data_IF_764381570222
#
_entry.id   IF_764381570222
#
_cell.length_a   1.000
_cell.length_b   1.000
_cell.length_c   1.000
_cell.angle_alpha   90.00
_cell.angle_beta   90.00
_cell.angle_gamma   90.00
#
_symmetry.space_group_name_H-M   'P 1'
#
loop_
_entity.id
_entity.type
_entity.pdbx_description
1 polymer ?
#
# COMPACT_ATOMS: atom_id res chain seq x y z
N UNK A 1 -22.12 21.05 10.93
CA UNK A 1 -20.89 20.10 9.87
C UNK A 1 -20.61 20.68 8.91
N UNK A 2 -19.24 20.98 9.17
CA UNK A 2 -18.37 22.25 8.27
C UNK A 2 -17.97 21.03 6.70
N UNK A 3 -18.61 21.27 5.87
CA UNK A 3 -18.84 20.16 4.78
C UNK A 3 -17.23 19.96 4.72
N UNK A 4 -17.30 18.41 4.12
CA UNK A 4 -16.21 17.54 4.12
C UNK A 4 -15.26 18.13 3.31
N UNK A 5 -15.36 18.80 2.23
CA UNK A 5 -14.34 19.72 1.14
C UNK A 5 -13.54 20.59 1.78
N UNK A 6 -13.25 20.91 3.33
CA UNK A 6 -12.25 21.91 3.55
C UNK A 6 -11.53 20.61 3.93
N UNK A 7 -11.21 20.04 4.79
CA UNK A 7 -10.20 18.74 4.95
C UNK A 7 -9.23 18.43 3.79
N UNK A 8 -10.33 18.19 2.55
CA UNK A 8 -9.62 17.91 1.23
C UNK A 8 -8.81 18.74 0.61
N UNK A 9 -9.59 20.24 0.93
CA UNK A 9 -9.15 21.58 0.30
C UNK A 9 -7.53 21.74 1.26
N UNK A 10 -7.66 21.96 2.31
CA UNK A 10 -6.81 21.97 2.90
C UNK A 10 -5.09 21.29 2.75
N UNK A 11 -5.76 19.88 2.77
CA UNK A 11 -5.04 18.98 2.23
C UNK A 11 -3.84 19.47 0.91
N UNK A 12 -4.90 19.40 -0.34
CA UNK A 12 -4.59 19.44 -1.31
C UNK A 12 -3.43 21.30 -1.25
N UNK A 13 -3.87 21.74 -0.38
CA UNK A 13 -3.07 23.24 0.12
C UNK A 13 -1.73 22.81 0.65
N UNK A 14 -1.61 22.27 1.61
CA UNK A 14 -0.84 21.48 2.17
C UNK A 14 0.44 20.84 1.09
N UNK A 15 -0.05 19.51 0.42
CA UNK A 15 0.73 19.21 -0.65
C UNK A 15 0.96 20.13 -1.79
N UNK A 16 0.35 21.30 -2.33
CA UNK A 16 0.83 22.78 -3.08
C UNK A 16 2.22 23.22 -2.57
N UNK A 17 1.78 23.67 -1.17
CA UNK A 17 2.72 24.39 -0.14
C UNK A 17 3.82 23.98 -0.17
N UNK A 18 4.09 22.56 -0.25
CA UNK A 18 5.42 22.03 0.81
C UNK A 18 6.23 21.42 -0.85
N UNK A 19 5.68 21.43 -1.70
CA UNK A 19 6.24 20.90 -2.79
C UNK A 19 7.33 22.46 -3.81
N UNK A 20 5.77 23.36 -3.87
CA UNK A 20 6.50 24.74 -3.98
C UNK A 20 7.84 25.20 -3.12
N UNK A 21 7.84 25.03 -1.72
CA UNK A 21 8.92 25.44 -1.13
C UNK A 21 9.75 24.22 -1.19
N UNK A 22 9.54 23.38 -1.20
CA UNK A 22 10.96 22.42 -1.57
C UNK A 22 11.38 22.34 -2.87
N UNK A 23 11.07 22.56 -4.04
CA UNK A 23 10.93 23.03 -5.05
C UNK A 23 12.32 24.72 -5.05
N UNK A 24 11.60 25.60 -4.68
CA UNK A 24 12.35 26.99 -4.14
C UNK A 24 13.47 26.45 -3.55
N UNK A 25 13.61 25.49 -2.41
CA UNK A 25 14.61 25.48 -1.70
C UNK A 25 16.21 24.73 -2.15
N UNK A 26 15.46 23.17 -3.29
CA UNK A 26 16.32 23.08 -3.90
C UNK A 26 17.07 24.36 -5.30
N UNK A 27 16.97 25.55 -5.49
CA UNK A 27 17.37 26.63 -6.21
C UNK A 27 16.22 26.48 -7.44
N UNK A 28 15.29 25.56 -7.50
CA UNK A 28 14.77 25.80 -8.89
C UNK A 28 13.25 26.74 -8.81
N UNK A 29 12.89 27.37 -9.94
CA UNK A 29 11.45 27.82 -10.02
C UNK A 29 10.69 27.08 -9.98
N UNK A 30 9.63 26.94 -8.92
CA UNK A 30 8.27 26.30 -8.96
C UNK A 30 7.88 26.61 -10.51
N UNK A 31 7.38 28.03 -11.48
CA UNK A 31 6.93 27.88 -11.90
C UNK A 31 7.35 26.88 -13.46
N UNK A 32 8.46 26.48 -13.39
CA UNK A 32 9.10 26.25 -14.73
C UNK A 32 9.29 24.75 -14.51
N UNK A 33 9.01 24.04 -12.88
CA UNK A 33 9.08 22.67 -12.85
C UNK A 33 7.82 21.98 -12.19
N UNK A 34 6.92 22.66 -11.76
CA UNK A 34 5.41 22.20 -11.66
C UNK A 34 5.01 21.68 -13.09
N UNK A 35 4.79 22.52 -14.19
CA UNK A 35 4.22 22.25 -15.36
C UNK A 35 4.99 20.89 -15.97
N UNK A 36 6.40 20.19 -16.13
CA UNK A 36 6.88 19.67 -16.38
C UNK A 36 6.51 18.06 -15.43
N UNK A 37 6.25 18.32 -13.86
CA UNK A 37 5.52 17.32 -13.48
C UNK A 37 4.17 16.99 -13.99
N UNK A 38 3.07 18.00 -14.19
CA UNK A 38 2.00 17.59 -14.49
C UNK A 38 2.30 17.15 -16.27
N UNK A 39 3.19 17.30 -17.03
CA UNK A 39 3.33 17.00 -18.09
C UNK A 39 3.63 15.25 -17.96
N UNK A 40 4.53 14.97 -17.69
CA UNK A 40 5.33 14.36 -17.53
C UNK A 40 4.77 12.90 -16.23
N UNK A 41 3.44 13.38 -15.78
CA UNK A 41 2.68 12.67 -15.17
C UNK A 41 1.65 12.30 -15.81
N UNK A 42 0.74 13.17 -15.98
CA UNK A 42 -0.76 13.22 -16.65
C UNK A 42 -0.72 13.82 -18.17
N UNK A 43 0.41 14.20 -18.85
CA UNK A 43 -0.21 14.94 -19.88
C UNK A 43 0.25 13.90 -21.28
N UNK A 44 0.69 12.64 -20.69
CA UNK A 44 1.10 11.56 -21.63
C UNK A 44 0.81 10.24 -21.06
N UNK A 45 0.56 9.06 -22.08
CA UNK A 45 -0.01 7.89 -21.83
C UNK A 45 1.44 7.26 -20.81
N UNK A 46 1.98 7.20 -21.14
CA UNK A 46 3.63 6.65 -20.25
C UNK A 46 3.58 7.34 -19.33
N UNK A 47 3.13 8.65 -18.62
CA UNK A 47 3.51 9.38 -17.44
C UNK A 47 2.46 8.76 -16.69
N UNK A 48 1.24 8.85 -17.30
CA UNK A 48 -0.17 8.52 -16.53
C UNK A 48 -0.25 7.00 -16.07
N UNK A 49 0.53 5.82 -16.96
CA UNK A 49 1.01 4.68 -16.16
C UNK A 49 1.94 4.74 -15.44
N UNK A 50 3.00 5.01 -15.38
CA UNK A 50 3.81 5.15 -14.43
C UNK A 50 3.36 5.62 -13.05
N UNK A 51 2.43 6.87 -13.28
CA UNK A 51 1.63 7.36 -11.89
C UNK A 51 1.21 6.08 -11.51
N UNK A 52 0.32 5.66 -12.03
CA UNK A 52 -0.83 4.78 -11.37
C UNK A 52 -0.10 3.50 -10.98
N UNK A 53 0.93 2.89 -12.04
CA UNK A 53 2.16 2.07 -11.74
C UNK A 53 2.66 2.29 -9.93
N UNK A 54 3.43 3.46 -10.29
CA UNK A 54 2.99 3.82 -8.41
C UNK A 54 2.57 3.99 -7.45
N UNK A 55 1.13 4.08 -7.95
CA UNK A 55 0.25 4.18 -6.86
C UNK A 55 -0.46 2.94 -6.74
N UNK A 56 -0.11 1.86 -7.15
CA UNK A 56 -0.53 1.09 -7.26
C UNK A 56 0.16 0.21 -5.98
N UNK A 57 1.08 0.01 -5.54
CA UNK A 57 1.12 -0.92 -3.84
C UNK A 57 0.43 0.13 -2.87
N UNK A 58 0.82 1.61 -3.11
CA UNK A 58 0.17 2.64 -2.47
C UNK A 58 -1.46 2.01 -2.31
N UNK A 59 -2.07 1.85 -2.99
CA UNK A 59 -3.41 1.54 -3.19
C UNK A 59 -3.87 0.36 -2.20
N UNK A 60 -3.26 -0.52 -2.17
CA UNK A 60 -3.50 -1.99 -1.60
C UNK A 60 -3.00 -1.26 -0.45
N UNK A 61 -1.36 -0.75 0.19
CA UNK A 61 -1.29 -0.84 1.50
C UNK A 61 -2.00 0.31 2.74
N UNK A 62 -2.36 1.68 1.83
CA UNK A 62 -3.37 1.75 1.80
C UNK A 62 -4.98 1.35 2.34
N UNK A 63 -5.51 0.66 1.78
CA UNK A 63 -6.28 0.02 2.00
C UNK A 63 -6.47 -0.99 2.98
N UNK A 64 -5.19 -1.47 3.45
CA UNK A 64 -4.93 -2.87 4.10
C UNK A 64 -5.03 -1.64 6.12
N UNK A 65 -4.43 -0.59 5.92
CA UNK A 65 -4.24 0.32 6.74
C UNK A 65 -5.61 0.86 6.99
N UNK A 66 -6.32 1.35 5.84
CA UNK A 66 -7.69 1.71 6.29
C UNK A 66 -8.89 0.46 6.90
N UNK A 67 -8.54 -0.51 6.49
CA UNK A 67 -9.28 -1.85 7.00
C UNK A 67 -8.90 -2.27 9.03
N UNK A 68 -7.62 -1.75 9.09
CA UNK A 68 -7.19 -1.93 10.24
C UNK A 68 -7.66 -0.77 11.31
N UNK A 69 -7.91 0.81 11.09
CA UNK A 69 -8.31 1.36 11.14
C UNK A 69 -10.14 1.66 11.31
N UNK A 70 -10.54 0.61 10.89
CA UNK A 70 -12.00 0.17 11.17
C UNK A 70 -12.65 -0.35 12.64
N UNK A 71 -11.23 -0.94 12.69
CA UNK A 71 -11.35 -1.58 14.39
C UNK A 71 -10.90 -1.30 15.14
N UNK A 72 -10.52 0.41 14.82
CA UNK A 72 -9.22 1.20 15.90
C UNK A 72 -7.66 0.49 16.01
N UNK A 73 -7.46 -0.51 15.20
CA UNK A 73 -6.17 -0.61 15.10
C UNK A 73 -5.32 -0.17 13.74
N UNK A 74 -4.28 0.00 14.84
CA UNK A 74 -3.39 0.42 13.45
C UNK A 74 -2.21 -0.01 13.28
N UNK A 75 -2.36 -0.51 11.72
CA UNK A 75 -1.52 -1.41 11.49
C UNK A 75 0.32 -0.87 10.54
N UNK A 76 1.10 -0.44 11.55
CA UNK A 76 2.32 -0.25 10.78
C UNK A 76 2.91 -1.13 10.34
N UNK A 77 2.50 -2.58 10.46
CA UNK A 77 3.03 -3.48 9.84
C UNK A 77 2.93 -3.88 8.43
N UNK A 78 2.36 -3.39 7.55
CA UNK A 78 1.91 -3.18 6.48
C UNK A 78 3.11 -3.29 4.90
N UNK A 79 4.31 -2.63 5.55
CA UNK A 79 5.56 -2.47 4.78
C UNK A 79 5.94 -4.21 4.83
N UNK A 80 6.26 -4.78 5.85
CA UNK A 80 6.80 -5.92 6.30
C UNK A 80 5.79 -6.91 5.60
N UNK A 81 4.58 -6.78 6.08
CA UNK A 81 3.06 -7.48 5.32
C UNK A 81 3.78 -7.58 3.64
N UNK A 82 3.84 -6.51 2.83
CA UNK A 82 3.64 -6.47 1.44
C UNK A 82 4.86 -6.79 1.19
N UNK A 83 6.17 -7.06 2.41
CA UNK A 83 7.56 -7.94 1.44
C UNK A 83 7.25 -9.51 1.84
N UNK A 84 6.69 -9.60 3.03
CA UNK A 84 6.47 -11.01 2.98
C UNK A 84 5.50 -11.63 1.93
N UNK A 85 4.58 -10.85 1.36
CA UNK A 85 3.88 -11.24 0.68
C UNK A 85 4.48 -11.17 -0.98
N UNK A 86 5.53 -10.23 -1.06
CA UNK A 86 6.28 -10.06 -2.45
C UNK A 86 6.82 -11.31 -2.19
N UNK A 87 7.67 -12.27 -1.20
CA UNK A 87 8.69 -13.38 -1.17
C UNK A 87 7.65 -14.44 -1.38
N UNK A 88 6.32 -14.60 -0.26
CA UNK A 88 5.80 -15.55 -0.46
C UNK A 88 5.18 -16.42 -2.12
N UNK A 89 4.63 -15.00 -3.04
CA UNK A 89 4.24 -15.37 -3.95
C UNK A 89 5.51 -15.04 -5.23
N UNK A 90 6.55 -14.64 -4.66
CA UNK A 90 7.65 -15.44 -5.92
C UNK A 90 8.11 -16.66 -5.65
N UNK A 91 8.41 -17.39 -4.27
CA UNK A 91 8.93 -18.22 -4.34
C UNK A 91 7.72 -19.66 -4.38
N UNK A 92 6.48 -19.08 -4.24
CA UNK A 92 5.49 -20.33 -4.57
C UNK A 92 5.15 -20.15 -6.34
N UNK A 93 5.13 -18.89 -6.92
CA UNK A 93 5.41 -18.60 -8.55
C UNK A 93 6.65 -19.26 -8.86
N UNK A 94 7.48 -19.37 -8.46
CA UNK A 94 8.48 -20.55 -8.96
C UNK A 94 8.56 -21.68 -9.18
N UNK A 95 7.76 -22.09 -7.76
CA UNK A 95 8.17 -23.46 -7.86
C UNK A 95 6.84 -24.51 -8.23
N UNK A 96 5.90 -23.48 -9.48
CA UNK A 96 5.05 -24.13 -9.83
C UNK A 96 5.29 -24.73 -11.28
N UNK A 97 4.86 -25.87 -11.77
CA UNK A 97 5.61 -26.23 -12.70
C UNK A 97 5.42 -25.07 -13.90
N UNK A 98 6.38 -25.54 -15.58
CA UNK A 98 6.69 -24.26 -16.10
C UNK A 98 5.43 -24.42 -16.96
N UNK A 99 4.56 -25.09 -17.35
CA UNK A 99 3.72 -25.76 -18.04
C UNK A 99 1.97 -24.39 -17.31
N UNK A 100 2.33 -24.65 -16.11
CA UNK A 100 1.08 -24.43 -15.45
C UNK A 100 -0.04 -23.39 -16.04
N UNK A 101 -1.08 -23.25 -16.39
CA UNK A 101 -2.00 -22.40 -16.92
C UNK A 101 -2.17 -20.87 -15.99
N UNK A 102 -2.46 -19.85 -16.65
CA UNK A 102 -2.60 -18.52 -16.06
C UNK A 102 -3.76 -18.81 -15.07
N UNK A 103 -4.39 -19.26 -15.20
CA UNK A 103 -6.17 -19.05 -14.60
C UNK A 103 -6.01 -19.89 -13.43
N UNK A 104 -4.51 -20.89 -13.04
CA UNK A 104 -4.24 -22.02 -11.73
C UNK A 104 -3.38 -21.11 -11.01
N UNK A 105 -2.14 -20.79 -11.58
CA UNK A 105 -0.56 -20.26 -11.57
C UNK A 105 -1.25 -19.01 -10.61
N UNK A 106 -1.82 -17.53 -11.33
CA UNK A 106 -2.41 -16.48 -10.71
C UNK A 106 -3.37 -16.97 -9.48
N UNK A 107 -4.07 -17.51 -9.35
CA UNK A 107 -4.71 -17.73 -8.27
C UNK A 107 -4.06 -17.96 -6.79
N UNK A 108 -3.04 -19.17 -7.55
CA UNK A 108 -1.97 -19.60 -6.39
C UNK A 108 -1.21 -18.86 -5.39
N UNK A 109 -0.68 -18.08 -6.74
CA UNK A 109 0.72 -16.82 -6.50
C UNK A 109 -0.26 -16.26 -5.55
N UNK A 110 -1.69 -15.27 -5.56
CA UNK A 110 -2.45 -14.22 -5.48
C UNK A 110 -2.23 -14.89 -3.78
N UNK A 111 -2.48 -16.11 -3.75
CA UNK A 111 -3.64 -16.98 -2.25
C UNK A 111 -1.74 -16.63 -1.47
N UNK A 112 -1.25 -17.29 -2.06
CA UNK A 112 0.59 -16.74 -1.43
C UNK A 112 0.92 -15.68 -0.70
N UNK A 113 0.67 -14.33 -2.07
CA UNK A 113 0.98 -13.45 -1.82
C UNK A 113 -0.09 -12.60 -0.23
N UNK A 114 -0.95 -12.99 -0.19
CA UNK A 114 -2.29 -13.13 1.18
C UNK A 114 -2.10 -13.47 1.63
N UNK A 115 -1.72 -14.94 2.11
CA UNK A 115 -1.26 -15.54 3.47
C UNK A 115 0.18 -14.93 4.00
N UNK A 116 0.88 -14.82 2.80
CA UNK A 116 2.62 -14.05 3.40
C UNK A 116 2.35 -13.33 4.13
N UNK A 117 1.47 -11.95 3.92
CA UNK A 117 1.18 -10.81 4.29
C UNK A 117 0.23 -11.05 5.75
N UNK A 118 -0.43 -11.83 5.62
CA UNK A 118 -2.02 -12.24 6.60
C UNK A 118 -0.64 -12.87 7.79
N UNK A 119 -0.35 -14.02 7.90
CA UNK A 119 0.68 -14.54 8.68
C UNK A 119 1.27 -13.80 10.06
N UNK A 120 2.47 -12.56 9.34
CA UNK A 120 2.54 -11.26 10.97
C UNK A 120 1.12 -10.67 10.53
N UNK A 121 0.65 -10.25 10.07
CA UNK A 121 -0.59 -9.58 10.38
C UNK A 121 -1.54 -10.35 11.77
N UNK A 122 -1.89 -11.28 11.67
CA UNK A 122 -2.60 -12.32 12.53
C UNK A 122 -1.78 -12.60 13.60
N UNK A 123 -0.04 -12.13 13.61
CA UNK A 123 0.44 -12.15 15.16
C UNK A 123 0.09 -11.76 15.71
N UNK A 124 0.60 -9.67 14.63
CA UNK A 124 0.24 -8.97 15.58
C UNK A 124 -0.92 -8.63 16.43
N UNK A 125 -2.14 -9.62 15.68
CA UNK A 125 -3.64 -9.18 16.14
C UNK A 125 -3.39 -10.35 17.28
N UNK A 126 -3.24 -11.51 16.87
CA UNK A 126 -2.95 -12.54 18.25
C UNK A 126 -2.52 -11.88 19.77
N UNK A 127 -1.48 -11.44 19.36
CA UNK A 127 -0.43 -10.83 20.52
C UNK A 127 -1.31 -9.45 20.86
N UNK A 128 -1.86 -8.98 20.26
CA UNK A 128 -3.06 -7.52 21.39
C UNK A 128 -4.29 -8.36 21.50
N UNK A 129 -4.88 -9.52 20.72
CA UNK A 129 -5.60 -9.75 21.48
C UNK A 129 -5.58 -10.81 22.68
N UNK A 130 -4.62 -11.05 22.61
CA UNK A 130 -4.28 -12.52 23.77
C UNK A 130 -3.84 -11.78 25.07
N UNK A 131 -2.34 -10.78 24.50
CA UNK A 131 -1.56 -10.09 25.74
C UNK A 131 -1.75 -9.14 26.25
N UNK A 132 -2.73 -8.16 25.06
CA UNK A 132 -2.77 -6.76 25.75
C UNK A 132 -2.12 -6.12 24.73
N UNK A 133 -0.89 -6.48 24.04
CA UNK A 133 -0.03 -6.01 23.57
C UNK A 133 -0.42 -4.31 22.62
N UNK A 134 1.08 -3.63 22.65
CA UNK A 134 0.53 -2.53 21.77
C UNK A 134 0.54 -2.87 20.38
N UNK A 135 -0.43 -2.79 19.14
CA UNK A 135 -0.24 -3.25 17.87
C UNK A 135 0.61 -2.10 17.59
N UNK A 136 0.94 -1.69 17.32
CA UNK A 136 2.09 -0.20 16.90
C UNK A 136 3.78 -0.97 17.07
N UNK A 137 3.84 -1.41 18.13
CA UNK A 137 5.10 -1.89 18.33
C UNK A 137 5.13 -3.38 18.16
N UNK A 138 4.48 -4.38 18.01
CA UNK A 138 4.52 -5.52 17.32
C UNK A 138 4.61 -5.28 16.00
N UNK A 139 3.95 -4.36 15.03
CA UNK A 139 3.80 -4.27 14.02
C UNK A 139 4.98 -3.56 13.48
N UNK A 140 5.98 -2.80 14.20
CA UNK A 140 7.03 -2.29 13.45
C UNK A 140 7.68 -3.28 14.02
N UNK A 141 8.08 -4.13 14.90
CA UNK A 141 9.48 -5.11 15.14
C UNK A 141 9.15 -6.14 14.16
N UNK A 142 8.08 -6.69 13.61
CA UNK A 142 7.59 -7.22 12.61
C UNK A 142 8.34 -6.71 11.22
N UNK A 143 8.06 -5.63 11.33
CA UNK A 143 8.49 -5.25 9.75
C UNK A 143 10.26 -5.03 10.01
N UNK A 144 10.68 -4.84 11.05
CA UNK A 144 12.32 -4.80 10.73
C UNK A 144 12.98 -6.71 10.84
N UNK A 145 11.86 -7.35 11.39
CA UNK A 145 12.47 -8.97 11.49
C UNK A 145 11.94 -8.94 9.35
N UNK A 146 10.82 -8.91 9.27
CA UNK A 146 10.90 -9.49 7.67
C UNK A 146 11.51 -9.08 6.95
N UNK A 147 12.35 -7.24 7.26
CA UNK A 147 12.82 -6.71 6.11
C UNK A 147 14.51 -7.53 6.76
N UNK A 148 15.22 -7.85 7.89
CA UNK A 148 16.09 -8.84 7.66
C UNK A 148 16.20 -10.14 6.83
N UNK A 149 14.52 -10.81 7.54
CA UNK A 149 14.69 -12.33 6.88
C UNK A 149 14.29 -12.19 5.63
N UNK A 150 13.72 -11.20 4.88
CA UNK A 150 13.63 -11.08 3.11
C UNK A 150 15.16 -11.16 2.57
N UNK A 151 15.79 -9.97 3.16
CA UNK A 151 16.56 -9.78 3.06
C UNK A 151 18.24 -11.19 2.84
N UNK A 152 18.38 -11.88 4.14
CA UNK A 152 18.91 -12.92 4.45
C UNK A 152 18.20 -14.05 3.66
N UNK A 153 16.92 -14.14 3.55
CA UNK A 153 16.41 -15.33 1.83
C UNK A 153 17.05 -14.96 0.57
N UNK A 154 17.06 -13.74 -0.16
CA UNK A 154 17.26 -13.47 -1.11
C UNK A 154 18.70 -13.58 -1.63
N UNK A 155 19.43 -13.18 -0.32
CA UNK A 155 20.95 -13.08 -0.39
C UNK A 155 21.82 -14.77 -0.44
N UNK A 156 20.66 -15.54 0.39
CA UNK A 156 21.01 -16.86 0.80
C UNK A 156 20.78 -17.93 0.30
N UNK A 157 19.21 -18.65 0.76
CA UNK A 157 18.81 -19.57 0.69
C UNK A 157 17.95 -19.77 -1.37
N UNK A 158 17.47 -18.49 -1.28
CA UNK A 158 16.71 -18.19 -2.57
C UNK A 158 17.43 -17.42 -3.72
N UNK A 159 18.93 -17.23 -3.58
CA UNK A 159 19.43 -16.62 -4.34
C UNK A 159 19.90 -17.28 -5.89
N UNK A 160 20.09 -16.95 -6.97
CA UNK A 160 20.34 -17.63 -7.79
C UNK A 160 21.66 -16.94 -8.52
N UNK A 161 22.22 -18.24 -8.72
CA UNK A 161 23.87 -18.20 -9.20
C UNK A 161 24.70 -16.53 -8.29
N UNK A 162 25.18 -15.88 -8.81
CA UNK A 162 25.75 -14.62 -8.30
C UNK A 162 24.40 -13.27 -8.32
N UNK A 163 23.70 -13.27 -8.69
CA UNK A 163 22.54 -12.94 -9.08
C UNK A 163 21.37 -12.65 -7.34
N UNK A 164 21.10 -11.23 -6.81
CA UNK A 164 20.52 -11.59 -5.26
C UNK A 164 18.68 -11.40 -5.35
N UNK A 165 18.65 -12.05 -6.40
CA UNK A 165 16.90 -12.51 -6.40
C UNK A 165 16.55 -14.09 -5.84
N UNK A 166 15.05 -14.41 -6.64
CA UNK A 166 14.59 -15.97 -6.72
C UNK A 166 14.69 -15.78 -8.21
N UNK A 167 14.71 -17.55 -8.52
CA UNK A 167 14.17 -17.85 -9.61
C UNK A 167 12.46 -16.91 -10.19
N UNK A 168 12.76 -17.47 -11.49
CA UNK A 168 11.61 -16.35 -12.00
C UNK A 168 10.48 -17.18 -11.90
N UNK A 169 9.45 -16.40 -11.52
CA UNK A 169 8.27 -16.89 -11.44
C UNK A 169 7.25 -17.64 -12.96
N UNK A 170 6.73 -18.48 -12.88
CA UNK A 170 6.40 -19.17 -14.08
C UNK A 170 5.49 -18.06 -14.85
N UNK A 171 5.31 -18.27 -16.33
CA UNK A 171 5.03 -17.44 -17.25
C UNK A 171 3.05 -16.98 -16.91
N UNK A 172 2.97 -18.12 -16.36
CA UNK A 172 1.62 -18.52 -16.26
C UNK A 172 1.39 -17.03 -14.79
N UNK A 173 2.11 -17.27 -13.98
CA UNK A 173 2.02 -15.96 -12.67
C UNK A 173 1.73 -14.91 -12.90
N UNK A 174 2.14 -14.91 -14.29
CA UNK A 174 2.81 -12.82 -14.43
C UNK A 174 1.92 -12.55 -15.10
N UNK A 175 1.29 -11.04 -14.32
CA UNK A 175 0.33 -10.51 -14.50
C UNK A 175 0.38 -9.68 -15.50
N UNK A 176 -0.59 -9.37 -16.43
CA UNK A 176 -0.37 -8.79 -17.79
C UNK A 176 -0.75 -7.42 -17.28
N UNK A 177 0.46 -6.67 -18.41
CA UNK A 177 1.12 -5.44 -18.57
C UNK A 177 -0.09 -4.17 -19.27
N UNK A 178 -0.22 -3.33 -19.09
CA UNK A 178 -1.24 -2.43 -19.24
C UNK A 178 -0.99 -2.32 -20.98
N UNK A 179 0.32 -2.46 -21.44
CA UNK A 179 0.60 -2.00 -22.80
C UNK A 179 -0.01 -3.40 -23.70
N UNK A 180 0.21 -4.33 -22.89
CA UNK A 180 -0.59 -5.68 -24.17
C UNK A 180 -1.93 -5.76 -24.12
N UNK A 181 -2.74 -4.73 -23.48
CA UNK A 181 -4.05 -4.09 -23.69
C UNK A 181 -4.08 -2.80 -24.92
N UNK A 182 -3.70 -1.95 -24.54
CA UNK A 182 -3.49 -0.29 -25.15
C UNK A 182 -2.23 -0.13 -25.45
N UNK A 183 -1.43 -0.02 -26.78
CA UNK A 183 -0.17 0.35 -26.83
C UNK A 183 0.18 1.58 -26.66
N UNK A 184 -0.74 2.51 -26.09
CA UNK A 184 -0.53 3.47 -25.57
C UNK A 184 0.45 3.61 -24.20
N UNK A 185 0.12 2.69 -23.13
CA UNK A 185 0.68 2.05 -22.32
C UNK A 185 1.78 1.98 -22.38
N UNK A 186 2.97 1.74 -23.35
CA UNK A 186 4.35 1.55 -23.96
C UNK A 186 5.44 1.34 -23.47
N UNK A 187 6.48 0.89 -22.64
CA UNK A 187 6.97 1.38 -21.55
C UNK A 187 6.60 1.35 -20.76
N UNK A 188 5.52 1.38 -19.72
CA UNK A 188 5.02 2.04 -18.16
C UNK A 188 4.63 0.33 -17.36
N UNK A 189 5.14 0.46 -16.66
CA UNK A 189 5.40 -0.55 -15.50
C UNK A 189 3.38 -0.44 -14.80
N UNK A 190 2.98 -0.53 -15.75
CA UNK A 190 1.44 -0.46 -15.21
C UNK A 190 0.77 -2.05 -15.65
N UNK A 191 0.62 -2.69 -14.47
CA UNK A 191 -0.16 -4.39 -14.86
C UNK A 191 -1.77 -4.25 -13.94
N UNK A 192 -2.24 -5.34 -14.18
CA UNK A 192 -3.41 -5.58 -13.65
C UNK A 192 -3.48 -5.73 -11.95
N UNK A 193 -2.32 -5.41 -11.33
CA UNK A 193 -2.44 -5.52 -10.30
C UNK A 193 -3.11 -3.92 -9.33
N UNK A 194 -3.21 -3.04 -10.20
CA UNK A 194 -4.27 -1.71 -10.15
C UNK A 194 -5.78 -1.67 -10.02
N UNK A 195 -6.14 -2.42 -11.59
CA UNK A 195 -7.30 -2.69 -10.87
C UNK A 195 -8.01 -3.67 -10.27
N UNK A 196 -6.82 -4.98 -10.14
CA UNK A 196 -7.34 -5.95 -9.15
C UNK A 196 -7.33 -5.39 -7.44
N UNK A 197 -6.53 -4.34 -7.47
CA UNK A 197 -6.30 -3.14 -6.03
C UNK A 197 -8.01 -2.28 -5.84
N UNK A 198 -7.80 -1.84 -6.96
CA UNK A 198 -9.49 -0.90 -6.86
C UNK A 198 -10.96 -2.13 -6.70
N UNK A 199 -10.61 -3.02 -6.96
CA UNK A 199 -11.71 -4.36 -6.81
C UNK A 199 -11.67 -4.59 -5.43
N UNK A 200 -10.23 -4.89 -5.26
CA UNK A 200 -10.34 -5.48 -3.66
C UNK A 200 -10.71 -4.50 -2.16
N UNK A 201 -10.55 -3.23 -2.55
CA UNK A 201 -11.19 -1.92 -2.11
C UNK A 201 -12.62 -1.84 -2.11
N UNK A 202 -13.05 -2.17 -3.22
CA UNK A 202 -15.00 -2.72 -3.47
C UNK A 202 -15.16 -3.49 -2.61
N UNK A 203 -14.43 -4.86 -2.22
CA UNK A 203 -14.85 -5.97 -1.86
C UNK A 203 -14.51 -5.94 -0.72
N UNK A 204 -13.67 -4.54 0.29
CA UNK A 204 -13.16 -4.43 1.51
C UNK A 204 -14.65 -3.42 1.96
N UNK A 205 -14.60 -2.35 0.99
CA UNK A 205 -16.19 -1.76 1.48
C UNK A 205 -17.31 -2.57 1.33
N UNK A 206 -17.64 -3.67 0.89
CA UNK A 206 -18.56 -4.66 0.88
C UNK A 206 -18.88 -5.23 2.13
N UNK A 207 -17.73 -6.32 2.17
CA UNK A 207 -17.39 -7.02 3.75
C UNK A 207 -17.49 -6.17 4.52
N UNK A 208 -17.16 -4.63 5.03
CA UNK A 208 -17.50 -3.65 6.15
C UNK A 208 -18.82 -3.76 6.02
N UNK A 209 -19.81 -3.44 5.39
CA UNK A 209 -20.95 -2.90 5.46
C UNK A 209 -21.90 -3.99 5.43
N UNK A 210 -21.72 -4.80 4.57
CA UNK A 210 -22.69 -6.17 4.22
C UNK A 210 -22.36 -7.24 4.67
N UNK A 211 -21.56 -7.39 5.97
CA UNK A 211 -21.22 -8.84 6.35
C UNK A 211 -21.23 -8.66 7.85
N UNK A 212 -21.59 -9.82 8.77
CA UNK A 212 -21.38 -10.06 9.71
C UNK A 212 -19.90 -9.53 10.37
N UNK A 213 -19.14 -10.34 9.92
CA UNK A 213 -17.66 -9.91 10.10
C UNK A 213 -17.42 -8.74 9.95
N UNK A 214 -17.53 -7.66 9.17
CA UNK A 214 -17.49 -6.37 8.94
C UNK A 214 -18.23 -5.20 10.10
N UNK A 215 -19.49 -6.35 10.23
CA UNK A 215 -20.32 -5.49 11.60
C UNK A 215 -19.82 -5.82 13.00
N UNK A 216 -19.21 -6.88 13.15
CA UNK A 216 -17.97 -7.64 14.46
C UNK A 216 -16.94 -5.92 14.55
N UNK A 217 -15.99 -6.10 13.51
CA UNK A 217 -15.07 -5.02 12.92
C UNK A 217 -15.15 -3.69 13.38
N UNK A 218 -16.60 -3.25 12.85
CA UNK A 218 -16.74 -1.85 12.54
C UNK A 218 -17.36 -1.46 14.69
N UNK A 219 -17.98 -2.48 14.64
CA UNK A 219 -18.58 -2.58 16.68
C UNK A 219 -17.88 -2.41 17.14
N UNK A 220 -16.21 -3.48 17.40
CA UNK A 220 -15.20 -3.50 18.06
C UNK A 220 -14.55 -1.83 17.86
N UNK A 221 -14.77 -1.17 16.71
CA UNK A 221 -14.15 -0.04 16.24
C UNK A 221 -14.50 1.54 17.39
N UNK A 222 -16.23 1.18 17.02
CA UNK A 222 -16.81 2.55 17.77
C UNK A 222 -16.53 2.05 19.24
N UNK A 223 -17.27 0.70 20.10
CA UNK A 223 -17.06 0.69 21.44
C UNK A 223 -17.17 -0.81 22.08
N UNK A 224 -15.32 -1.11 22.05
CA UNK A 224 -15.47 -1.95 22.48
C UNK A 224 -15.96 -2.96 23.64
N UNK A 225 -16.15 -2.44 24.75
CA UNK A 225 -17.10 -2.73 25.67
C UNK A 225 -18.83 -3.06 25.37
N UNK A 226 -19.06 -2.56 24.57
CA UNK A 226 -20.46 -2.50 23.92
C UNK A 226 -20.68 -3.63 22.95
N UNK A 227 -19.39 -4.05 21.72
CA UNK A 227 -19.22 -4.92 20.92
C UNK A 227 -18.97 -6.54 21.94
N UNK A 228 -18.09 -6.25 23.11
CA UNK A 228 -18.40 -7.67 24.02
C UNK A 228 -19.60 -8.06 24.66
N UNK A 229 -20.50 -6.59 24.97
CA UNK A 229 -21.74 -6.65 25.54
C UNK A 229 -22.93 -7.92 24.47
N UNK A 230 -22.33 -7.41 23.39
CA UNK A 230 -22.96 -8.29 22.55
C UNK A 230 -22.58 -8.91 21.85
N UNK A 231 -21.75 -9.87 22.63
CA UNK A 231 -21.35 -11.15 21.98
C UNK A 231 -20.25 -11.20 20.82
N UNK A 232 -19.75 -10.05 20.87
CA UNK A 232 -18.27 -9.82 19.75
C UNK A 232 -17.41 -10.50 20.44
N UNK A 233 -16.27 -11.20 20.04
CA UNK A 233 -15.25 -12.43 20.58
C UNK A 233 -14.27 -11.21 20.20
N UNK A 234 -13.68 -10.02 21.16
CA UNK A 234 -12.59 -8.97 20.85
C UNK A 234 -11.56 -9.77 20.56
N UNK A 235 -10.61 -10.79 20.88
CA UNK A 235 -9.45 -11.37 20.66
C UNK A 235 -9.61 -11.86 19.33
N UNK A 236 -10.66 -12.42 18.61
CA UNK A 236 -11.15 -13.20 17.41
C UNK A 236 -10.88 -12.34 16.67
N UNK A 237 -12.06 -10.78 16.84
CA UNK A 237 -12.22 -9.82 15.88
C UNK A 237 -10.69 -9.20 15.51
N UNK A 238 -10.04 -8.71 16.69
CA UNK A 238 -9.04 -8.14 16.29
C UNK A 238 -8.01 -8.66 15.56
N UNK A 239 -7.51 -10.41 16.28
CA UNK A 239 -6.99 -10.70 14.67
C UNK A 239 -6.95 -11.24 13.10
N UNK A 240 -8.78 -11.02 13.31
CA UNK A 240 -8.77 -11.27 12.20
C UNK A 240 -8.46 -10.06 11.25
N UNK A 241 -9.05 -8.75 12.19
CA UNK A 241 -8.70 -7.44 11.72
C UNK A 241 -7.69 -7.52 11.02
N UNK A 242 -6.51 -7.95 12.07
CA UNK A 242 -4.83 -7.87 11.35
C UNK A 242 -4.72 -8.71 10.26
N UNK A 243 -4.83 -9.69 10.62
CA UNK A 243 -4.59 -10.74 9.32
C UNK A 243 -5.23 -10.50 7.90
N UNK A 244 -6.82 -9.84 7.80
CA UNK A 244 -7.42 -9.47 6.51
C UNK A 244 -6.81 -8.08 6.02
N UNK A 245 -6.26 -7.31 6.98
CA UNK A 245 -5.54 -6.39 6.90
C UNK A 245 -3.78 -6.44 6.29
N UNK A 246 -3.24 -7.46 6.88
CA UNK A 246 -1.63 -7.73 6.72
C UNK A 246 -1.96 -8.65 5.13
N UNK A 247 -3.55 -9.54 4.51
CA UNK A 247 -3.80 -9.83 3.52
C UNK A 247 -3.25 -9.06 2.34
N UNK A 248 -4.15 -7.82 2.65
CA UNK A 248 -4.26 -6.98 1.72
C UNK A 248 -3.17 -6.33 1.33
N UNK A 249 -2.02 -6.10 2.46
CA UNK A 249 -0.81 -5.42 2.46
C UNK A 249 0.28 -6.67 1.24
N UNK A 250 -0.10 -7.79 1.89
CA UNK A 250 0.53 -8.39 1.13
C UNK A 250 0.34 -8.49 -0.09
N UNK A 251 -0.70 -8.38 -0.68
CA UNK A 251 -0.85 -8.53 -2.11
C UNK A 251 -0.77 -7.03 -2.71
N UNK A 252 -0.19 -5.99 -2.22
CA UNK A 252 0.91 -5.12 -2.67
C UNK A 252 2.09 -5.43 -3.21
N UNK A 253 2.93 -6.53 -2.57
CA UNK A 253 3.87 -7.10 -3.28
C UNK A 253 3.88 -7.88 -4.47
N UNK A 254 2.36 -8.38 -4.97
CA UNK A 254 2.00 -8.85 -6.24
C UNK A 254 2.38 -7.93 -7.36
N UNK A 255 2.24 -6.72 -7.03
CA UNK A 255 2.99 -5.64 -8.17
C UNK A 255 4.70 -5.73 -8.66
N UNK A 256 5.04 -5.78 -7.75
CA UNK A 256 6.72 -5.89 -8.01
C UNK A 256 6.99 -6.99 -8.23
N UNK A 257 6.50 -8.33 -8.03
CA UNK A 257 7.00 -9.40 -8.22
C UNK A 257 6.31 -10.40 -9.49
N UNK A 258 4.61 -10.56 -9.45
CA UNK A 258 3.99 -10.91 -10.79
C UNK A 258 3.85 -9.93 -11.88
N UNK A 259 3.60 -8.12 -11.82
CA UNK A 259 4.06 -7.25 -12.80
C UNK A 259 5.16 -6.92 -13.24
N UNK A 260 5.79 -7.11 -12.20
CA UNK A 260 6.83 -5.90 -12.60
C UNK A 260 8.29 -6.74 -13.33
N UNK A 261 8.73 -7.38 -11.88
CA UNK A 261 9.73 -7.86 -12.05
C UNK A 261 10.00 -9.50 -12.66
N UNK A 262 9.12 -10.20 -12.44
CA UNK A 262 8.99 -11.65 -12.53
C UNK A 262 9.67 -12.52 -11.92
N UNK A 263 10.31 -12.09 -10.43
CA UNK A 263 11.18 -12.57 -9.62
C UNK A 263 11.28 -11.45 -8.46
N UNK A 264 11.26 -12.54 -6.96
CA UNK A 264 11.25 -11.57 -5.66
C UNK A 264 12.74 -11.06 -5.69
N UNK A 265 13.45 -10.01 -5.48
CA UNK A 265 14.67 -8.71 -4.90
C UNK A 265 14.26 -8.38 -4.01
N UNK A 266 15.41 -8.09 -3.21
CA UNK A 266 15.52 -7.03 -2.02
C UNK A 266 15.32 -5.77 -2.43
N UNK A 267 14.57 -5.01 -1.40
CA UNK A 267 14.31 -3.29 -1.63
C UNK A 267 12.82 -3.71 -2.16
N UNK A 268 11.95 -4.58 -2.47
CA UNK A 268 10.85 -4.06 -3.71
C UNK A 268 10.09 -3.05 -2.95
N UNK A 269 10.04 -3.27 -1.42
CA UNK A 269 8.54 -2.61 -0.65
C UNK A 269 9.07 -1.38 -0.99
N UNK A 270 10.42 -0.74 -1.03
CA UNK A 270 10.74 0.75 -1.01
C UNK A 270 10.09 1.77 -0.07
N UNK A 271 9.28 1.23 1.37
CA UNK A 271 8.90 2.24 2.09
C UNK A 271 7.00 2.60 2.19
N UNK A 272 6.24 1.76 0.51
CA UNK A 272 5.03 1.83 0.02
C UNK A 272 4.08 1.82 1.53
N UNK A 273 4.47 0.56 1.93
CA UNK A 273 3.34 0.58 3.62
C UNK A 273 3.34 1.67 4.38
N UNK A 274 4.30 2.17 5.06
CA UNK A 274 4.47 3.52 5.26
C UNK A 274 3.64 4.68 4.88
N UNK A 275 3.80 4.81 3.60
CA UNK A 275 3.34 5.70 2.66
C UNK A 275 1.86 5.34 2.51
N UNK A 276 1.48 4.43 2.59
CA UNK A 276 0.21 3.56 2.63
C UNK A 276 -0.59 4.11 3.80
N UNK A 277 -0.27 4.74 4.63
CA UNK A 277 -0.67 5.31 6.09
C UNK A 277 -1.22 6.42 5.93
N UNK A 278 -0.19 7.34 5.11
CA UNK A 278 -0.72 8.28 4.58
C UNK A 278 -2.00 8.69 3.60
N UNK A 279 -2.02 7.53 2.74
CA UNK A 279 -2.92 7.33 1.89
C UNK A 279 -4.26 6.81 2.85
N UNK A 280 -4.22 6.14 3.71
CA UNK A 280 -5.34 5.63 4.17
C UNK A 280 -5.89 6.50 5.54
N UNK A 281 -5.36 7.50 5.61
CA UNK A 281 -5.58 8.96 6.57
C UNK A 281 -6.31 9.92 5.57
N UNK A 282 -5.43 10.66 4.42
CA UNK A 282 -6.04 11.03 3.47
C UNK A 282 -6.89 10.53 2.88
N UNK A 283 -7.26 9.11 2.54
CA UNK A 283 -8.55 8.75 2.03
C UNK A 283 -9.87 8.62 2.58
N UNK A 284 -9.99 8.69 3.92
CA UNK A 284 -10.42 8.87 5.19
C UNK A 284 -11.00 7.46 4.70
N UNK A 285 -10.41 6.43 4.95
CA UNK A 285 -11.57 5.14 4.89
C UNK A 285 -12.27 4.51 3.68
N UNK A 286 -12.31 5.46 2.74
CA UNK A 286 -13.26 5.11 1.92
C UNK A 286 -12.50 4.45 0.33
N UNK A 287 -13.13 3.58 -0.30
CA UNK A 287 -12.53 3.22 -1.35
C UNK A 287 -12.20 4.39 -2.42
N UNK A 288 -12.87 4.79 -2.89
CA UNK A 288 -12.67 5.99 -3.83
C UNK A 288 -11.73 6.99 -3.38
N UNK A 289 -11.70 7.92 -2.20
CA UNK A 289 -10.84 8.51 -1.32
C UNK A 289 -9.14 7.79 -1.59
N UNK A 290 -9.20 6.78 -0.63
CA UNK A 290 -8.14 5.94 -1.09
C UNK A 290 -7.55 5.77 -2.36
N UNK A 291 -8.10 5.23 -3.70
CA UNK A 291 -7.73 5.42 -4.36
C UNK A 291 -6.95 6.66 -5.27
N UNK A 292 -7.84 7.96 -4.78
CA UNK A 292 -7.32 9.25 -5.38
C UNK A 292 -6.05 9.57 -4.48
N UNK A 293 -6.23 9.40 -3.07
CA UNK A 293 -4.68 9.52 -2.23
C UNK A 293 -3.63 8.83 -2.77
N UNK A 294 -4.05 7.52 -2.97
CA UNK A 294 -2.82 6.71 -4.08
C UNK A 294 -2.49 7.18 -5.01
N UNK A 295 -3.35 7.86 -5.89
CA UNK A 295 -2.85 8.51 -7.42
C UNK A 295 -2.06 9.87 -7.04
N UNK A 296 -2.56 10.51 -6.18
CA UNK A 296 -1.68 11.78 -5.72
C UNK A 296 -0.45 11.60 -5.46
N UNK A 297 -0.29 10.68 -4.65
CA UNK A 297 1.11 9.94 -3.90
C UNK A 297 1.87 8.90 -5.18
N UNK A 298 1.62 8.85 -5.86
CA UNK A 298 2.04 8.03 -7.07
C UNK A 298 2.32 9.12 -8.37
N UNK A 299 1.75 10.22 -8.12
CA UNK A 299 2.31 11.30 -9.07
C UNK A 299 3.38 11.99 -8.39
N UNK A 300 3.65 12.09 -7.01
CA UNK A 300 4.49 12.71 -6.14
C UNK A 300 5.64 12.43 -6.70
N UNK A 301 5.78 10.59 -6.24
CA UNK A 301 6.62 9.73 -7.08
C UNK A 301 7.07 9.69 -7.99
N UNK A 302 6.42 9.98 -9.24
CA UNK A 302 6.73 9.72 -10.81
C UNK A 302 7.22 11.67 -10.87
N UNK A 303 6.57 12.04 -10.50
CA UNK A 303 7.22 13.40 -10.69
C UNK A 303 8.33 14.01 -10.44
N UNK A 304 8.66 13.02 -9.07
CA UNK A 304 10.54 13.60 -8.36
C UNK A 304 11.16 13.11 -9.58
N UNK A 305 10.52 11.70 -10.25
CA UNK A 305 11.79 10.69 -11.40
C UNK A 305 11.63 11.86 -12.43
N UNK A 306 10.96 12.74 -12.91
CA UNK A 306 10.41 13.44 -14.29
C UNK A 306 11.43 14.47 -14.08
N UNK A 307 11.67 15.34 -12.48
CA UNK A 307 12.47 16.42 -12.48
C UNK A 307 13.72 16.09 -11.92
N UNK A 308 13.81 14.85 -11.83
CA UNK A 308 14.94 14.83 -10.98
C UNK A 308 16.42 15.60 -11.78
N UNK A 309 17.02 15.81 -12.89
CA UNK A 309 17.70 16.51 -12.97
C UNK A 309 17.63 18.09 -12.76
N UNK A 310 16.35 18.40 -12.48
CA UNK A 310 16.91 20.00 -11.93
C UNK A 310 16.24 19.87 -10.40
N UNK A 311 15.80 19.21 -9.87
CA UNK A 311 15.57 19.17 -8.11
C UNK A 311 16.06 17.64 -7.67
N UNK A 312 16.87 17.59 -7.22
CA UNK A 312 17.25 16.35 -6.61
C UNK A 312 15.89 15.27 -5.56
N UNK A 313 15.67 14.16 -5.91
CA UNK A 313 14.63 13.58 -5.43
C UNK A 313 14.90 13.18 -3.99
N UNK A 314 15.57 13.55 -3.13
CA UNK A 314 15.96 13.51 -2.24
C UNK A 314 14.74 14.33 -1.60
N UNK A 315 14.95 15.87 -2.46
CA UNK A 315 14.24 17.10 -1.89
C UNK A 315 12.61 16.95 -1.95
N UNK A 316 12.32 16.33 -3.11
CA UNK A 316 10.81 15.29 -2.97
C UNK A 316 10.83 14.58 -2.56
N UNK A 317 11.27 13.87 -1.84
CA UNK A 317 10.84 12.54 -1.13
C UNK A 317 10.72 13.83 0.58
N UNK A 318 11.29 14.66 0.82
CA UNK A 318 11.01 15.25 2.10
C UNK A 318 9.99 16.61 1.75
N UNK A 319 9.36 16.66 0.75
CA UNK A 319 8.31 17.31 0.47
C UNK A 319 7.29 16.15 0.25
N UNK A 320 7.27 14.79 0.05
CA UNK A 320 6.47 13.86 0.57
C UNK A 320 6.38 13.65 1.45
N UNK A 321 7.01 13.47 2.23
CA UNK A 321 7.53 13.16 3.82
C UNK A 321 6.55 14.13 4.50
N UNK A 322 7.18 15.91 4.10
CA UNK A 322 6.20 16.88 4.98
C UNK A 322 4.43 16.84 4.71
N UNK A 323 4.56 16.48 3.27
CA UNK A 323 2.80 16.35 3.24
C UNK A 323 2.45 15.29 3.82
N UNK A 324 3.05 14.01 4.19
CA UNK A 324 2.33 13.42 5.32
C UNK A 324 2.29 14.43 6.81
N UNK A 325 3.05 14.42 7.17
CA UNK A 325 2.68 15.18 8.76
C UNK A 325 1.99 16.47 8.21
N UNK A 326 1.62 16.83 7.47
CA UNK A 326 0.60 17.99 7.06
C UNK A 326 -0.86 17.44 6.66
N UNK A 327 -0.76 16.38 6.37
CA UNK A 327 -2.64 16.16 5.96
C UNK A 327 -2.55 15.28 7.57
N UNK A 328 -1.80 14.42 8.16
CA UNK A 328 -2.09 13.69 9.38
C UNK A 328 -2.42 15.18 10.45
N UNK A 329 -2.25 16.20 10.45
CA UNK A 329 -2.01 16.91 11.36
C UNK A 329 -3.37 17.82 11.71
N UNK A 330 -3.66 17.62 9.68
CA UNK A 330 -5.42 18.41 9.32
C UNK A 330 -6.13 17.72 9.86
N UNK A 331 -6.18 16.15 9.50
CA UNK A 331 -6.90 14.61 9.66
C UNK A 331 -7.20 14.76 11.18
N UNK A 332 -6.12 14.33 12.16
CA UNK A 332 -5.92 15.15 13.84
C UNK A 332 -6.71 16.03 14.39
N UNK A 333 -6.63 16.96 13.65
CA UNK A 333 -7.23 18.26 14.39
C UNK A 333 -8.92 18.64 13.53
N UNK A 334 -9.07 17.89 12.99
CA UNK A 334 -10.34 17.39 12.38
C UNK A 334 -11.43 16.51 13.30
N UNK A 335 -10.25 15.37 13.83
CA UNK A 335 -11.16 14.61 14.62
C UNK A 335 -11.30 15.43 16.05
N UNK A 336 -10.60 15.76 16.59
CA UNK A 336 -10.91 16.28 17.98
C UNK A 336 -12.07 17.55 17.97
N UNK A 337 -12.32 17.81 16.61
CA UNK A 337 -13.40 19.22 16.68
C UNK A 337 -15.24 18.41 16.45
N UNK A 338 -14.51 17.25 16.16
CA UNK A 338 -16.06 16.19 15.88
C UNK A 338 -16.36 15.62 17.53
N UNK A 339 -15.55 15.93 18.36
CA UNK A 339 -15.93 14.96 20.13
C UNK A 339 -15.37 16.18 20.97
N UNK A 340 -15.48 17.44 20.15
CA UNK A 340 -16.13 18.70 20.91
C UNK A 340 -17.39 19.43 20.77
#
# INVERSE_FOLDING_TARGET
MKPRWTAAVTAAAAVLTTLNLAIWLAGAAPRDVLPRIVEGTLGNAYGLGQTLAKATPLLWTGGAVALALRARLFNIGAEGQCLAGALCCAVVGAALPAGTPALVALPIALLAAAAGGAAPGALAGWLRGRFGTHEVLSTLMLNGLLAVLTTWLYSGPLRVGEQVHTREVVHGARLPMAHRLMSAFQGSSLNAAFPLGVAALVLMAWYLHETRGGLALRALGASPGAAEALGVDRARTTTRAMALSGALAGLGGVHFVLGVKGYGEQGLGGGVGFVGIAVAMLGGGRPLGIVLAAVLFGMLAQGGLVVNATVPADVLNLAQAATIVAVAAVTARGAQRAES
#
